data_IF_713137353953
#
_entry.id   IF_713137353953
#
_cell.length_a   1.000
_cell.length_b   1.000
_cell.length_c   1.000
_cell.angle_alpha   90.00
_cell.angle_beta   90.00
_cell.angle_gamma   90.00
#
_symmetry.space_group_name_H-M   'P 1'
#
loop_
_entity.id
_entity.type
_entity.pdbx_description
1 polymer ?
#
# COMPACT_ATOMS: atom_id res chain seq x y z
N UNK A 1 -4.94 8.23 -1.14
CA UNK A 1 -5.41 7.37 -1.57
C UNK A 1 -4.79 5.90 -0.62
N UNK A 2 -3.37 5.84 -0.50
CA UNK A 2 -2.33 4.43 -0.05
C UNK A 2 -3.39 4.27 1.59
N UNK A 3 -3.13 5.27 2.41
CA UNK A 3 -3.76 4.95 3.93
C UNK A 3 -5.33 4.38 3.30
N UNK A 4 -5.99 4.32 2.75
CA UNK A 4 -7.16 4.18 2.48
C UNK A 4 -6.83 2.45 2.20
N UNK A 5 -6.20 2.45 0.98
CA UNK A 5 -6.22 1.03 0.50
C UNK A 5 -5.60 -0.10 1.91
N UNK A 6 -4.81 0.44 2.08
CA UNK A 6 -3.89 -0.02 3.57
C UNK A 6 -4.67 -0.61 4.65
N UNK A 7 -6.05 0.63 4.80
CA UNK A 7 -7.15 0.11 5.99
C UNK A 7 -8.51 -0.63 5.35
N UNK A 8 -8.24 -0.94 4.27
CA UNK A 8 -9.48 -1.35 3.17
C UNK A 8 -8.57 -3.75 3.52
N UNK A 9 -7.35 -3.45 3.03
CA UNK A 9 -6.86 -5.16 3.46
C UNK A 9 -6.89 -4.99 4.91
N UNK A 10 -6.14 -4.00 5.97
CA UNK A 10 -6.11 -4.66 7.23
C UNK A 10 -7.44 -4.64 7.86
N UNK A 11 -8.40 -3.89 7.61
CA UNK A 11 -10.33 -4.39 7.63
C UNK A 11 -10.79 -5.68 7.75
N UNK A 12 -10.44 -6.13 6.63
CA UNK A 12 -10.09 -7.74 6.15
C UNK A 12 -9.38 -8.95 6.57
N UNK A 13 -8.57 -7.98 7.95
CA UNK A 13 -7.49 -9.09 8.39
C UNK A 13 -6.52 -9.99 7.29
N UNK A 14 -5.95 -8.76 6.73
CA UNK A 14 -4.94 -8.94 5.56
C UNK A 14 -3.86 -8.25 6.41
N UNK A 15 -2.65 -8.64 6.53
CA UNK A 15 -1.58 -8.22 6.63
C UNK A 15 -0.58 -7.06 5.53
N UNK A 16 -0.50 -5.53 5.89
CA UNK A 16 -0.11 -4.63 4.46
C UNK A 16 1.45 -4.02 5.38
N UNK A 17 2.34 -4.43 4.43
CA UNK A 17 3.34 -3.42 4.50
C UNK A 17 3.42 -2.20 4.01
N UNK A 18 3.68 -1.07 4.22
CA UNK A 18 3.44 -0.09 3.46
C UNK A 18 4.60 0.84 3.30
N UNK A 19 4.93 0.56 1.71
CA UNK A 19 6.26 1.47 1.61
C UNK A 19 5.95 2.74 1.35
N UNK A 20 7.12 4.19 1.74
CA UNK A 20 7.06 5.09 1.50
C UNK A 20 8.70 5.99 1.36
N UNK A 21 9.10 6.88 0.56
CA UNK A 21 9.97 7.89 0.60
C UNK A 21 10.66 7.95 1.55
N UNK A 22 10.05 8.65 2.37
CA UNK A 22 10.77 8.99 3.98
C UNK A 22 9.76 8.67 5.44
N UNK A 23 10.79 8.53 6.17
CA UNK A 23 9.86 8.23 7.60
C UNK A 23 9.24 9.74 8.33
N UNK A 24 8.86 10.93 7.45
CA UNK A 24 7.77 12.06 7.97
C UNK A 24 6.37 11.15 7.01
N UNK A 25 6.42 10.64 6.00
CA UNK A 25 5.37 10.06 4.99
C UNK A 25 4.73 9.07 5.97
N UNK A 26 5.60 8.40 6.74
CA UNK A 26 5.36 7.15 7.05
C UNK A 26 4.34 7.52 7.99
N UNK A 27 4.83 8.45 9.09
CA UNK A 27 4.16 8.42 10.12
C UNK A 27 2.92 9.49 10.39
N UNK A 28 2.56 9.98 9.18
CA UNK A 28 1.52 11.06 8.65
C UNK A 28 0.61 10.00 8.16
N UNK A 29 1.19 9.01 7.07
CA UNK A 29 0.15 8.08 6.91
C UNK A 29 -0.51 7.04 7.87
N UNK A 30 0.30 6.60 8.74
CA UNK A 30 -0.30 6.00 10.26
C UNK A 30 -0.89 7.31 10.83
N UNK A 31 -0.50 7.74 11.24
CA UNK A 31 -1.51 8.95 12.06
C UNK A 31 -2.78 9.48 11.53
N UNK A 32 -2.64 8.93 10.55
CA UNK A 32 -4.25 9.47 9.48
C UNK A 32 -4.96 8.21 9.69
N UNK A 33 -4.27 7.25 9.07
CA UNK A 33 -5.07 5.45 9.55
C UNK A 33 -5.09 5.52 11.31
N UNK A 34 -4.87 5.52 11.65
CA UNK A 34 -4.97 5.77 13.39
C UNK A 34 -6.52 6.66 13.62
N UNK A 35 -6.29 7.76 13.42
CA UNK A 35 -7.30 8.47 13.83
C UNK A 35 -8.80 8.37 13.13
N UNK A 36 -8.82 7.48 11.77
CA UNK A 36 -9.67 7.00 11.69
C UNK A 36 -10.04 5.86 12.42
N UNK A 37 -9.26 5.36 12.67
CA UNK A 37 -9.80 3.61 14.01
C UNK A 37 -10.22 4.56 15.14
N UNK A 38 -9.39 5.31 15.56
CA UNK A 38 -10.01 6.30 16.88
C UNK A 38 -11.87 6.68 16.82
N UNK A 39 -11.81 7.55 15.47
CA UNK A 39 -12.99 8.05 15.05
C UNK A 39 -13.99 7.02 14.71
N UNK A 40 -14.16 5.68 14.45
CA UNK A 40 -14.78 4.79 14.50
C UNK A 40 -14.87 3.92 15.95
N UNK A 41 -14.07 4.13 16.48
CA UNK A 41 -14.42 3.70 18.10
C UNK A 41 -14.94 3.99 18.55
N UNK A 42 -14.60 5.62 18.58
CA UNK A 42 -15.67 6.91 19.46
C UNK A 42 -16.97 6.90 18.86
N UNK A 43 -17.40 6.40 17.51
CA UNK A 43 -18.87 6.23 17.01
C UNK A 43 -19.03 4.55 17.25
N UNK A 44 -18.85 3.94 18.59
CA UNK A 44 -19.32 2.64 18.27
C UNK A 44 -19.06 1.74 16.86
N UNK A 45 -18.64 2.43 15.76
CA UNK A 45 -18.55 1.15 15.20
C UNK A 45 -17.59 -0.15 15.39
N UNK A 46 -16.44 -0.11 15.94
CA UNK A 46 -15.87 -1.02 15.95
C UNK A 46 -15.01 -0.73 17.64
N UNK A 47 -14.76 -2.13 17.70
CA UNK A 47 -14.45 -1.85 19.62
C UNK A 47 -12.82 -1.17 19.58
N UNK A 48 -12.22 -0.89 20.51
CA UNK A 48 -10.66 -0.48 20.83
C UNK A 48 -9.90 -1.58 20.51
N UNK A 49 -9.78 -2.91 21.10
CA UNK A 49 -9.32 -3.89 21.13
C UNK A 49 -9.32 -4.66 19.19
N UNK A 50 -10.19 -3.76 18.41
CA UNK A 50 -10.64 -4.57 16.94
C UNK A 50 -9.63 -3.29 16.28
N UNK A 51 -9.89 -1.87 16.73
CA UNK A 51 -8.69 -1.17 16.35
C UNK A 51 -7.37 -1.59 16.39
N UNK A 52 -6.64 -1.89 17.85
CA UNK A 52 -5.13 -2.45 17.51
C UNK A 52 -4.96 -3.80 17.09
N UNK A 53 -6.08 -4.50 16.84
CA UNK A 53 -5.81 -5.53 16.18
C UNK A 53 -5.13 -5.35 14.66
N UNK A 54 -6.19 -4.55 14.24
CA UNK A 54 -6.16 -3.71 12.34
C UNK A 54 -4.65 -3.12 12.36
N UNK A 55 -4.28 -2.18 13.57
CA UNK A 55 -3.27 -1.37 13.34
C UNK A 55 -1.88 -2.59 13.49
N UNK A 56 -2.36 -3.64 13.95
CA UNK A 56 -1.02 -4.68 14.30
C UNK A 56 -0.79 -5.51 12.98
N UNK A 57 -1.67 -5.22 12.25
CA UNK A 57 -1.72 -5.86 10.69
C UNK A 57 -0.70 -4.67 9.70
N UNK A 58 -0.49 -3.69 10.24
CA UNK A 58 0.38 -2.64 8.83
C UNK A 58 1.84 -2.60 9.48
N UNK A 59 2.67 -3.12 8.93
CA UNK A 59 4.22 -2.40 8.88
C UNK A 59 4.41 -1.97 7.80
N UNK A 60 5.42 -1.26 7.97
CA UNK A 60 6.26 -0.01 7.25
C UNK A 60 7.64 -0.09 6.49
N UNK A 61 8.18 0.41 5.46
CA UNK A 61 9.31 0.20 5.19
C UNK A 61 9.57 1.35 4.28
N UNK A 62 10.86 1.81 3.91
CA UNK A 62 11.27 2.80 3.01
C UNK A 62 12.10 2.05 1.76
N UNK A 63 12.19 0.37 1.95
CA UNK A 63 13.48 -0.33 1.35
C UNK A 63 11.98 -1.16 0.35
N UNK A 64 12.11 -1.18 -1.01
CA UNK A 64 11.70 -2.14 -2.07
C UNK A 64 11.39 -3.43 -2.15
N UNK A 65 12.99 -3.97 -1.36
CA UNK A 65 13.40 -5.41 -1.16
C UNK A 65 12.37 -6.02 -0.14
N UNK A 66 11.97 -5.38 1.01
CA UNK A 66 11.00 -5.81 1.55
C UNK A 66 9.17 -6.06 1.36
N UNK A 67 9.24 -6.06 0.10
CA UNK A 67 8.26 -5.98 -0.75
C UNK A 67 8.27 -7.86 -1.22
N UNK A 68 9.36 -8.34 -1.83
CA UNK A 68 9.45 -9.53 -2.21
C UNK A 68 8.75 -10.50 -1.86
N UNK A 69 7.96 -10.59 -0.63
CA UNK A 69 6.86 -11.89 0.01
C UNK A 69 5.58 -11.69 -0.26
N UNK A 70 5.16 -10.13 -0.47
CA UNK A 70 4.15 -10.07 -1.27
C UNK A 70 3.03 -10.79 -2.14
N UNK A 71 1.98 -11.15 -2.43
CA UNK A 71 1.75 -11.58 -3.25
C UNK A 71 0.35 -10.84 -4.25
N UNK A 72 0.34 -9.48 -3.47
CA UNK A 72 -0.04 -8.59 -4.20
C UNK A 72 0.44 -7.19 -3.90
N UNK A 73 1.28 -6.33 -4.76
CA UNK A 73 1.65 -5.01 -4.51
C UNK A 73 0.88 -3.80 -5.55
N UNK A 74 0.02 -2.72 -4.64
CA UNK A 74 -0.74 -2.01 -5.36
C UNK A 74 0.24 -0.33 -5.26
N UNK A 75 1.01 0.25 -6.43
CA UNK A 75 1.18 1.34 -6.65
C UNK A 75 -0.14 2.25 -6.27
N UNK A 76 0.31 3.38 -5.44
CA UNK A 76 -1.01 4.56 -4.98
C UNK A 76 0.51 6.06 -5.47
N UNK A 77 0.94 6.35 -5.44
CA UNK A 77 1.88 7.39 -5.89
C UNK A 77 1.48 8.32 -6.82
N UNK A 78 2.09 9.58 -7.06
CA UNK A 78 1.57 10.67 -7.52
C UNK A 78 1.16 10.46 -9.56
N UNK A 79 0.35 10.82 -9.78
CA UNK A 79 -0.62 10.74 -10.88
C UNK A 79 0.44 11.09 -12.29
N UNK A 80 1.63 10.19 -12.43
CA UNK A 80 2.53 10.71 -13.43
C UNK A 80 3.00 9.23 -14.16
N UNK A 81 2.63 9.43 -15.25
CA UNK A 81 3.28 7.65 -16.25
C UNK A 81 5.00 7.27 -16.11
N UNK A 82 5.84 8.38 -15.73
CA UNK A 82 7.11 8.20 -15.78
C UNK A 82 7.16 7.97 -14.48
N UNK A 83 6.80 8.55 -13.39
CA UNK A 83 7.01 7.92 -11.97
C UNK A 83 6.60 6.68 -11.65
N UNK A 84 4.98 6.42 -12.71
CA UNK A 84 4.58 5.16 -11.94
C UNK A 84 5.12 3.76 -12.39
N UNK A 85 6.00 4.41 -14.39
CA UNK A 85 6.88 3.12 -15.04
C UNK A 85 8.07 2.80 -13.61
N UNK A 86 8.76 4.17 -13.57
CA UNK A 86 9.87 3.75 -12.17
C UNK A 86 9.40 2.97 -11.28
N UNK A 87 8.21 2.86 -10.78
CA UNK A 87 7.79 2.05 -9.60
C UNK A 87 7.40 0.64 -10.07
N UNK A 88 7.04 0.29 -11.34
CA UNK A 88 6.99 -0.91 -11.97
C UNK A 88 8.13 -1.74 -12.05
N UNK A 89 9.37 -0.78 -12.26
CA UNK A 89 10.32 -1.45 -12.50
C UNK A 89 10.98 -1.82 -11.62
N UNK A 90 11.05 -1.02 -10.45
CA UNK A 90 11.21 -1.86 -9.00
C UNK A 90 10.80 -2.84 -8.53
N UNK A 91 9.63 -2.89 -8.74
CA UNK A 91 8.52 -4.16 -8.01
C UNK A 91 8.81 -5.24 -9.34
N UNK A 92 8.83 -4.96 -10.14
CA UNK A 92 9.74 -6.55 -11.09
C UNK A 92 11.10 -6.92 -10.60
N UNK A 93 11.51 -6.07 -9.83
CA UNK A 93 13.00 -6.37 -9.39
C UNK A 93 13.08 -7.32 -8.09
N UNK A 94 12.03 -6.63 -7.34
CA UNK A 94 11.83 -7.42 -5.90
C UNK A 94 10.85 -8.60 -5.87
N UNK A 95 9.73 -8.42 -6.30
CA UNK A 95 7.99 -9.30 -6.21
C UNK A 95 8.50 -10.73 -6.73
N UNK A 96 8.16 -11.27 -5.67
CA UNK A 96 8.29 -12.56 -5.80
C UNK A 96 7.38 -13.07 -7.65
N UNK A 97 8.05 -14.14 -8.06
CA UNK A 97 7.26 -14.78 -9.00
C UNK A 97 5.76 -14.96 -8.70
N UNK A 98 4.75 -14.83 -9.54
CA UNK A 98 3.07 -15.06 -9.12
C UNK A 98 2.57 -14.02 -8.45
N UNK A 99 3.55 -12.59 -7.95
CA UNK A 99 3.00 -11.58 -7.10
C UNK A 99 1.86 -10.81 -8.42
N UNK A 100 0.86 -10.10 -7.66
CA UNK A 100 0.35 -9.42 -8.73
C UNK A 100 0.59 -8.00 -8.18
N UNK A 101 1.03 -7.43 -9.62
CA UNK A 101 1.23 -5.54 -9.84
C UNK A 101 -0.09 -4.99 -10.23
N UNK A 102 0.32 -3.80 -9.04
CA UNK A 102 -1.72 -3.39 -9.69
C UNK A 102 -1.01 -1.90 -9.40
N UNK A 103 -2.08 -0.98 -9.97
CA UNK A 103 -2.18 0.37 -9.70
C UNK A 103 -3.43 0.96 -9.38
N UNK A 104 -3.30 1.72 -8.82
CA UNK A 104 -4.42 2.78 -8.00
C UNK A 104 -4.41 4.22 -9.03
N UNK A 105 -3.94 3.76 -10.48
CA UNK A 105 -4.48 5.40 -11.06
C UNK A 105 -5.55 5.63 -11.87
N UNK A 106 -6.28 6.57 -11.87
CA UNK A 106 -7.45 6.53 -12.47
C UNK A 106 -7.74 7.53 -13.83
N UNK A 107 -6.60 7.12 -14.74
CA UNK A 107 -6.68 8.19 -15.76
C UNK A 107 -5.39 7.82 -16.47
N UNK A 108 -4.15 7.07 -16.13
CA UNK A 108 -3.32 6.48 -17.11
C UNK A 108 -3.25 5.18 -17.51
N UNK A 109 -2.67 5.18 -18.76
CA UNK A 109 -2.59 3.61 -19.54
C UNK A 109 -2.54 2.89 -18.55
N UNK A 110 -2.43 1.71 -18.64
CA UNK A 110 -2.34 0.61 -17.93
C UNK A 110 -1.33 -0.18 -18.49
N UNK A 111 -1.22 -0.67 -19.84
CA UNK A 111 -0.50 -1.32 -20.81
C UNK A 111 0.57 -0.54 -20.77
N UNK A 112 0.98 1.02 -20.80
CA UNK A 112 1.88 1.76 -21.11
C UNK A 112 2.49 1.37 -19.91
N UNK A 113 1.62 1.47 -18.05
CA UNK A 113 3.15 1.81 -17.11
C UNK A 113 3.39 -0.27 -17.60
N UNK A 114 2.57 -0.99 -17.32
CA UNK A 114 3.26 -2.40 -17.41
C UNK A 114 4.09 -2.48 -18.80
N UNK A 115 4.21 -1.87 -19.57
CA UNK A 115 5.32 -2.28 -20.38
C UNK A 115 6.83 -2.64 -20.44
N UNK A 116 7.50 -2.13 -18.80
CA UNK A 116 8.54 -2.02 -18.45
C UNK A 116 8.76 -3.40 -17.64
N UNK A 117 7.79 -3.93 -17.47
CA UNK A 117 7.84 -5.39 -17.06
C UNK A 117 7.93 -6.62 -17.84
N UNK A 118 8.24 -7.64 -17.63
CA UNK A 118 8.62 -9.43 -18.01
C UNK A 118 7.09 -9.63 -18.26
N UNK A 119 6.10 -9.41 -17.15
CA UNK A 119 4.93 -10.11 -16.77
C UNK A 119 4.01 -9.48 -16.70
N UNK A 120 3.56 -8.94 -17.79
CA UNK A 120 2.06 -7.91 -17.92
C UNK A 120 0.85 -8.79 -17.54
#
# INVERSE_FOLDING_TARGET
MGGGITMCFANAGIPVTVLEMNQEAIDRGLGIIRRNYDGMVQRGRISAEAAEKRMALISTTLAYEDLGQADVVVEAVYENLDVKKKVFEEFEKVCKPGAIIASNTSGLDVDAMASVTSRP
#
